data_IF_967512846603
#
_entry.id   IF_967512846603
#
_cell.length_a   1.000
_cell.length_b   1.000
_cell.length_c   1.000
_cell.angle_alpha   90.00
_cell.angle_beta   90.00
_cell.angle_gamma   90.00
#
_symmetry.space_group_name_H-M   'P 1'
#
loop_
_entity.id
_entity.type
_entity.pdbx_description
1 polymer ?
#
# COMPACT_ATOMS: atom_id res chain seq x y z
N UNK A 1 24.28 3.81 3.72
CA UNK A 1 23.59 3.50 5.32
C UNK A 1 23.00 2.15 4.83
N UNK A 2 23.55 0.72 4.52
CA UNK A 2 22.94 -0.23 4.60
C UNK A 2 23.02 -0.50 5.92
N UNK A 3 21.95 -0.41 6.81
CA UNK A 3 20.99 -1.04 7.66
C UNK A 3 21.42 -2.27 8.57
N UNK A 4 21.91 -2.68 9.14
CA UNK A 4 21.83 -4.38 9.91
C UNK A 4 20.84 -4.26 10.76
N UNK A 5 19.30 -4.35 10.61
CA UNK A 5 18.75 -4.35 11.29
C UNK A 5 18.48 -5.42 11.89
N UNK A 6 18.28 -5.56 13.07
CA UNK A 6 17.72 -6.81 13.86
C UNK A 6 17.01 -7.43 13.07
N UNK A 7 16.96 -8.84 13.10
CA UNK A 7 16.00 -9.67 12.91
C UNK A 7 14.29 -9.09 13.42
N UNK A 8 13.40 -8.76 13.08
CA UNK A 8 12.39 -8.49 13.73
C UNK A 8 11.17 -9.59 13.94
N UNK A 9 10.47 -9.53 15.54
CA UNK A 9 9.66 -10.67 15.73
C UNK A 9 8.55 -11.02 14.59
N UNK A 10 8.64 -12.16 13.87
CA UNK A 10 7.34 -12.21 12.83
C UNK A 10 6.30 -12.64 13.70
N UNK A 11 4.57 -11.97 13.03
CA UNK A 11 3.57 -12.31 13.41
C UNK A 11 3.26 -13.42 12.87
N UNK A 12 2.93 -14.11 13.77
CA UNK A 12 2.24 -15.44 14.04
C UNK A 12 0.83 -15.33 14.46
N UNK A 13 -0.37 -15.59 13.83
CA UNK A 13 -1.66 -15.22 14.74
C UNK A 13 -1.80 -16.06 15.50
N UNK A 14 -1.26 -17.72 15.52
CA UNK A 14 -1.36 -18.43 16.82
C UNK A 14 -0.10 -18.65 17.81
N UNK A 15 0.58 -17.51 17.69
CA UNK A 15 1.67 -17.75 19.00
C UNK A 15 1.69 -16.19 19.82
N UNK A 16 2.30 -16.48 20.90
CA UNK A 16 2.56 -15.65 21.49
C UNK A 16 2.68 -14.22 20.86
N UNK A 17 2.16 -13.08 20.91
CA UNK A 17 2.69 -11.99 19.70
C UNK A 17 3.10 -10.72 20.70
N UNK A 18 2.98 -10.16 21.73
CA UNK A 18 2.91 -9.29 23.40
C UNK A 18 4.30 -8.37 22.34
N UNK A 19 5.10 -9.19 22.40
CA UNK A 19 6.76 -8.69 21.22
C UNK A 19 6.25 -7.68 20.57
N UNK A 20 5.66 -8.79 19.47
CA UNK A 20 5.13 -7.86 17.51
C UNK A 20 4.61 -6.82 17.69
N UNK A 21 3.39 -7.03 18.96
CA UNK A 21 2.07 -6.26 18.94
C UNK A 21 2.94 -4.72 19.77
N UNK A 22 4.00 -5.03 20.56
CA UNK A 22 4.77 -3.75 20.87
C UNK A 22 5.65 -2.94 20.20
N UNK A 23 6.05 -4.13 19.32
CA UNK A 23 6.87 -3.75 18.04
C UNK A 23 6.17 -2.58 17.09
N UNK A 24 4.81 -3.29 16.65
CA UNK A 24 4.02 -2.43 15.53
C UNK A 24 3.50 -1.08 16.68
N UNK A 25 2.85 -1.42 17.58
CA UNK A 25 2.40 -0.02 18.41
C UNK A 25 3.74 0.74 18.51
N UNK A 26 4.57 0.81 18.91
CA UNK A 26 5.78 1.82 18.98
C UNK A 26 6.37 2.36 17.74
N UNK A 27 6.22 1.24 16.82
CA UNK A 27 6.75 1.85 15.38
C UNK A 27 5.99 2.92 14.77
N UNK A 28 4.37 2.71 14.79
CA UNK A 28 3.41 3.18 14.58
C UNK A 28 3.28 4.38 14.72
N UNK A 29 3.64 4.62 16.68
CA UNK A 29 3.39 5.84 17.05
C UNK A 29 4.81 6.74 16.54
N UNK A 30 5.58 6.33 16.43
CA UNK A 30 6.78 6.76 16.35
C UNK A 30 7.03 7.63 14.73
N UNK A 31 6.65 6.80 13.63
CA UNK A 31 6.58 7.52 12.06
C UNK A 31 5.27 8.55 12.60
N UNK A 32 3.86 8.21 13.01
CA UNK A 32 2.86 9.25 13.11
C UNK A 32 3.73 10.73 13.97
N UNK A 33 4.19 9.86 15.31
CA UNK A 33 4.48 11.41 15.91
C UNK A 33 5.53 12.28 15.39
N UNK A 34 6.49 11.74 14.61
CA UNK A 34 7.75 12.51 13.80
C UNK A 34 7.10 13.05 12.52
N UNK A 35 6.34 12.39 12.01
CA UNK A 35 5.44 12.95 10.85
C UNK A 35 4.49 14.59 11.04
N UNK A 36 4.42 14.55 12.53
CA UNK A 36 3.36 15.64 12.97
C UNK A 36 5.18 16.59 13.75
N UNK A 37 6.16 16.36 13.76
CA UNK A 37 6.84 17.30 14.49
C UNK A 37 7.06 18.59 13.51
N UNK A 38 6.98 19.77 14.24
CA UNK A 38 7.40 21.26 13.73
C UNK A 38 6.65 21.82 12.61
N UNK A 39 5.00 20.96 12.72
CA UNK A 39 3.95 21.60 11.72
C UNK A 39 2.64 21.49 12.11
N UNK A 40 1.65 22.38 12.10
CA UNK A 40 0.28 22.16 12.47
C UNK A 40 -0.49 21.50 10.80
N UNK A 41 0.05 20.99 10.08
CA UNK A 41 -0.59 20.28 8.99
C UNK A 41 -1.57 18.52 9.30
N UNK A 42 -2.19 18.16 8.77
CA UNK A 42 -3.10 16.83 8.94
C UNK A 42 -2.01 15.56 8.50
N UNK A 43 -1.56 14.99 9.27
CA UNK A 43 -1.04 13.54 8.97
C UNK A 43 -1.93 11.78 9.14
N UNK A 44 -1.69 11.57 7.89
CA UNK A 44 -2.33 10.13 7.52
C UNK A 44 -1.51 9.61 7.66
N UNK A 45 -1.61 7.92 7.44
CA UNK A 45 -1.15 6.92 7.59
C UNK A 45 -1.84 5.84 6.69
N UNK A 46 -0.90 5.28 5.47
CA UNK A 46 -1.64 4.09 4.85
C UNK A 46 -1.44 2.83 5.52
N UNK A 47 -2.42 1.72 5.83
CA UNK A 47 -2.33 0.61 5.96
C UNK A 47 -2.76 -0.43 4.64
N UNK A 48 -2.32 -1.52 4.49
CA UNK A 48 -2.31 -2.14 3.68
C UNK A 48 -3.43 -3.93 4.52
N UNK A 49 -4.64 -4.15 4.06
CA UNK A 49 -5.75 -5.24 4.17
C UNK A 49 -4.45 -6.43 4.48
N UNK A 50 -4.07 -6.70 3.17
CA UNK A 50 -3.32 -7.98 3.17
C UNK A 50 -1.90 -8.27 4.49
N UNK A 51 -2.18 -7.43 5.51
CA UNK A 51 -1.26 -7.68 6.34
C UNK A 51 -2.11 -7.51 7.59
N UNK A 52 -3.26 -7.67 7.24
CA UNK A 52 -4.21 -8.08 8.43
C UNK A 52 -3.67 -8.23 9.66
N UNK A 53 -2.83 -8.91 10.38
CA UNK A 53 -2.35 -9.81 11.46
C UNK A 53 -1.77 -8.88 11.96
N UNK A 54 -0.78 -7.64 11.55
CA UNK A 54 -0.08 -6.52 12.31
C UNK A 54 -0.95 -4.86 12.29
N UNK A 55 -2.50 -5.18 11.53
CA UNK A 55 -2.89 -3.99 11.66
C UNK A 55 -3.67 -3.27 13.06
N UNK A 56 -4.16 -4.31 13.92
CA UNK A 56 -4.59 -3.93 14.94
C UNK A 56 -4.15 -3.47 16.04
N UNK A 57 -2.39 -3.45 16.48
CA UNK A 57 -1.58 -3.23 17.35
C UNK A 57 -0.79 -1.92 16.35
N UNK A 58 -0.68 -2.19 15.10
CA UNK A 58 0.11 -0.83 14.22
C UNK A 58 -1.03 0.43 14.31
N UNK A 59 -2.61 -0.03 13.91
CA UNK A 59 -3.50 1.53 13.95
C UNK A 59 -3.69 1.90 15.44
N UNK A 60 -3.47 0.78 16.38
CA UNK A 60 -3.89 1.59 17.86
C UNK A 60 -1.78 2.40 18.27
N UNK A 61 -1.14 1.80 17.71
CA UNK A 61 0.16 3.07 17.37
C UNK A 61 -0.06 4.57 17.05
N UNK A 62 -0.64 4.01 15.60
CA UNK A 62 -1.01 5.74 15.00
C UNK A 62 -1.97 6.38 16.02
N UNK A 63 -2.82 5.62 16.94
CA UNK A 63 -4.17 6.61 17.42
C UNK A 63 -3.27 7.02 17.90
N UNK A 64 -2.34 6.67 18.87
CA UNK A 64 -2.25 7.01 20.04
C UNK A 64 -1.17 8.26 20.10
N UNK A 65 -0.64 8.26 18.79
CA UNK A 65 0.43 9.35 18.21
C UNK A 65 -0.25 10.34 17.59
N UNK A 66 -2.08 10.39 17.70
CA UNK A 66 -2.93 11.25 17.09
C UNK A 66 -2.99 11.48 15.65
N UNK A 67 -2.49 10.58 15.20
CA UNK A 67 -3.19 10.45 13.62
C UNK A 67 -4.31 10.65 13.12
N UNK A 68 -4.31 11.54 12.10
CA UNK A 68 -5.58 12.43 11.69
C UNK A 68 -6.55 11.53 10.66
N UNK A 69 -5.82 11.26 9.66
CA UNK A 69 -6.44 9.87 8.45
C UNK A 69 -5.69 8.68 9.16
N UNK A 70 -6.63 7.54 8.81
CA UNK A 70 -6.04 5.81 8.41
C UNK A 70 -6.90 5.95 7.21
N UNK A 71 -6.04 5.47 5.94
CA UNK A 71 -6.69 4.72 4.96
C UNK A 71 -5.94 3.91 4.13
N UNK A 72 -6.88 2.70 3.71
CA UNK A 72 -6.21 1.69 3.73
C UNK A 72 -6.85 1.23 2.31
N UNK A 73 -6.74 0.19 1.63
CA UNK A 73 -6.38 -0.55 0.72
C UNK A 73 -5.71 -1.81 0.86
N UNK A 74 -5.79 -2.23 -0.70
CA UNK A 74 -5.08 -3.90 -0.85
C UNK A 74 -6.33 -4.75 -0.48
N UNK A 75 -7.40 -4.81 -0.51
CA UNK A 75 -8.59 -5.31 0.13
C UNK A 75 -9.91 -4.99 0.32
N UNK A 76 -10.64 -5.58 0.79
CA UNK A 76 -12.21 -4.34 1.86
C UNK A 76 -12.06 -4.46 3.39
N UNK A 77 -11.69 -3.46 3.67
CA UNK A 77 -11.54 -3.64 4.89
C UNK A 77 -12.96 -3.04 5.88
N UNK A 78 -13.73 -4.04 5.83
CA UNK A 78 -15.09 -3.61 6.43
C UNK A 78 -15.14 -3.66 7.82
N UNK A 79 -14.18 -4.37 8.50
CA UNK A 79 -14.04 -3.97 10.24
C UNK A 79 -13.21 -3.29 10.38
N UNK A 80 -12.16 -2.96 10.30
CA UNK A 80 -11.36 -1.80 10.09
C UNK A 80 -12.20 -0.39 10.83
N UNK A 81 -12.82 0.20 10.46
CA UNK A 81 -13.80 1.27 10.75
C UNK A 81 -14.27 1.41 12.26
N UNK A 82 -14.70 0.11 12.55
CA UNK A 82 -15.28 -0.38 14.15
C UNK A 82 -14.40 -1.30 15.08
N UNK A 83 -12.79 -1.23 14.44
CA UNK A 83 -11.72 -1.13 15.44
C UNK A 83 -11.18 0.18 15.77
N UNK A 84 -11.21 0.88 14.59
CA UNK A 84 -10.76 2.29 14.70
C UNK A 84 -11.93 2.96 16.13
N UNK A 85 -13.45 3.00 15.61
CA UNK A 85 -14.51 3.16 16.68
C UNK A 85 -14.40 2.24 18.51
N UNK A 86 -14.18 1.41 18.62
CA UNK A 86 -13.27 0.84 19.74
C UNK A 86 -12.09 1.57 20.47
N UNK A 87 -10.75 1.86 19.50
CA UNK A 87 -9.67 2.13 20.02
C UNK A 87 -10.06 3.25 20.40
N UNK A 88 -10.77 4.41 19.68
CA UNK A 88 -11.70 5.50 20.18
C UNK A 88 -11.75 6.00 21.87
N UNK A 89 -12.72 4.62 22.35
CA UNK A 89 -13.92 4.58 23.52
C UNK A 89 -12.73 3.88 24.23
N UNK A 90 -11.55 3.26 24.05
CA UNK A 90 -10.71 2.83 25.06
C UNK A 90 -10.81 1.78 24.71
N UNK A 91 -11.65 1.03 24.13
CA UNK A 91 -12.16 -0.40 23.95
C UNK A 91 -11.14 -1.58 23.35
N UNK A 92 -10.96 -3.25 23.86
CA UNK A 92 -10.37 -3.78 23.14
C UNK A 92 -11.32 -3.78 21.54
N UNK A 93 -10.40 -4.92 20.47
CA UNK A 93 -11.45 -5.10 19.52
C UNK A 93 -10.38 -6.25 18.64
N UNK A 94 -11.16 -6.62 17.52
CA UNK A 94 -11.21 -7.31 17.00
C UNK A 94 -11.69 -7.63 15.47
N UNK A 95 -10.54 -8.41 14.69
CA UNK A 95 -10.70 -8.76 13.13
C UNK A 95 -11.05 -9.63 12.81
N UNK A 96 -11.27 -9.91 11.73
CA UNK A 96 -11.33 -11.56 11.37
C UNK A 96 -10.62 -11.43 10.10
N UNK A 97 -9.26 -12.68 10.34
CA UNK A 97 -7.96 -12.42 8.60
C UNK A 97 -8.57 -13.63 8.49
N UNK A 98 -8.77 -13.58 6.97
CA UNK A 98 -9.03 -14.24 5.90
C UNK A 98 -8.06 -15.78 5.86
N UNK A 99 -8.51 -17.45 6.00
CA UNK A 99 -7.41 -18.14 6.56
C UNK A 99 -7.64 -18.97 5.23
N UNK A 100 -7.00 -19.18 4.01
CA UNK A 100 -7.33 -20.31 2.95
C UNK A 100 -7.86 -21.53 3.57
N UNK A 101 -8.77 -22.20 2.90
CA UNK A 101 -9.44 -23.63 3.41
C UNK A 101 -10.01 -23.83 4.48
N UNK A 102 -10.44 -22.41 4.94
CA UNK A 102 -11.50 -22.09 5.81
C UNK A 102 -12.69 -21.96 5.27
N UNK A 103 -13.88 -21.70 5.61
CA UNK A 103 -15.26 -21.76 5.03
C UNK A 103 -15.11 -19.90 5.53
N UNK A 104 -16.29 -18.98 4.82
CA UNK A 104 -16.18 -17.40 5.12
C UNK A 104 -16.63 -17.26 6.31
N UNK A 105 -17.19 -18.11 6.49
CA UNK A 105 -18.07 -17.89 8.23
C UNK A 105 -16.70 -18.12 9.59
N UNK A 106 -16.31 -18.77 9.05
CA UNK A 106 -14.57 -19.31 10.02
C UNK A 106 -13.43 -18.51 10.10
N UNK A 107 -13.50 -17.76 9.35
CA UNK A 107 -11.69 -16.87 9.73
C UNK A 107 -11.46 -17.11 10.85
N UNK A 108 -10.41 -16.59 10.86
CA UNK A 108 -9.66 -16.60 12.32
C UNK A 108 -9.87 -15.09 13.00
N UNK A 109 -10.37 -15.06 13.92
CA UNK A 109 -10.54 -13.66 14.71
C UNK A 109 -9.35 -13.11 15.26
N UNK A 110 -8.94 -12.19 15.09
CA UNK A 110 -7.54 -11.77 15.96
C UNK A 110 -8.23 -10.47 16.55
N UNK A 111 -8.16 -10.67 17.76
CA UNK A 111 -8.00 -10.03 19.35
C UNK A 111 -7.15 -9.08 19.29
N UNK A 112 -7.21 -8.08 19.83
CA UNK A 112 -6.33 -7.18 20.39
C UNK A 112 -6.91 -6.05 21.63
N UNK A 113 -6.41 -6.26 22.82
CA UNK A 113 -6.62 -5.82 23.85
C UNK A 113 -5.17 -4.53 24.26
N UNK A 114 -5.21 -3.01 24.21
CA UNK A 114 -4.48 -2.61 24.57
C UNK A 114 -3.71 -3.09 25.78
N UNK A 115 -4.33 -3.03 27.04
CA UNK A 115 -3.92 -3.54 28.55
C UNK A 115 -2.24 -4.49 28.14
N UNK A 116 -2.81 -5.01 26.75
CA UNK A 116 -1.48 -6.16 26.45
C UNK A 116 -0.25 -5.96 26.60
N UNK A 117 -0.42 -4.58 25.84
CA UNK A 117 1.34 -3.56 25.40
C UNK A 117 1.44 -2.04 26.30
N UNK A 118 0.43 -1.56 26.70
CA UNK A 118 0.20 -0.40 27.40
C UNK A 118 -0.22 -0.52 29.38
N UNK A 119 0.62 -0.99 30.23
CA UNK A 119 0.33 -0.99 31.23
C UNK A 119 -1.05 0.19 31.98
N UNK A 120 -1.21 1.39 31.28
CA UNK A 120 -1.93 1.88 31.61
C UNK A 120 -2.20 3.20 30.24
N UNK A 121 -3.51 2.45 29.33
CA UNK A 121 -3.91 2.49 28.13
C UNK A 121 -4.58 3.58 28.58
N UNK A 122 -5.09 4.54 27.33
CA UNK A 122 -6.26 5.87 27.73
C UNK A 122 -7.59 5.70 27.65
N UNK A 123 -8.20 5.92 28.13
CA UNK A 123 -9.64 5.81 28.08
C UNK A 123 -10.38 5.76 27.10
N UNK A 124 -9.50 7.22 26.40
CA UNK A 124 -10.25 7.78 25.13
C UNK A 124 -9.09 7.99 24.16
N UNK A 125 -9.37 8.31 23.04
CA UNK A 125 -8.25 8.59 21.76
C UNK A 125 -9.35 9.10 21.09
N UNK A 126 -8.20 10.23 20.48
CA UNK A 126 -8.70 10.56 18.74
C UNK A 126 -8.70 9.80 18.04
N UNK A 127 -10.33 9.81 17.70
CA UNK A 127 -10.65 9.23 16.23
C UNK A 127 -10.34 9.53 14.75
N UNK A 128 -9.51 9.15 14.33
CA UNK A 128 -9.12 9.54 12.72
C UNK A 128 -9.86 9.46 12.29
N UNK A 129 -10.30 9.94 10.86
CA UNK A 129 -10.94 10.13 9.88
C UNK A 129 -10.54 8.71 9.21
N UNK A 130 -11.34 7.89 8.41
CA UNK A 130 -11.16 6.84 7.88
C UNK A 130 -11.60 6.51 6.21
N UNK A 131 -10.38 6.62 5.29
CA UNK A 131 -10.91 6.72 3.92
C UNK A 131 -10.37 4.92 3.55
N UNK A 132 -11.84 4.64 2.94
CA UNK A 132 -11.70 3.28 2.36
C UNK A 132 -10.76 3.29 0.56
N UNK A 133 -9.91 3.40 0.30
CA UNK A 133 -9.23 2.77 -1.12
C UNK A 133 -9.43 1.57 -1.90
N UNK A 134 -10.65 2.16 -2.93
CA UNK A 134 -11.67 1.26 -3.98
C UNK A 134 -10.88 1.63 -5.40
N UNK A 135 -11.60 0.01 -5.91
CA UNK A 135 -11.17 -0.10 -7.54
C UNK A 135 -12.30 0.18 -8.16
N UNK A 136 -13.30 0.40 -7.89
CA UNK A 136 -15.02 0.29 -8.40
C UNK A 136 -16.09 0.87 -7.28
N UNK A 137 -17.03 1.23 -7.96
CA UNK A 137 -18.63 1.60 -7.46
C UNK A 137 -19.02 0.28 -6.28
N UNK A 138 -18.26 -0.73 -6.73
CA UNK A 138 -19.34 -2.09 -5.78
C UNK A 138 -18.42 -2.17 -4.80
N UNK A 139 -17.20 -1.68 -4.43
CA UNK A 139 -16.68 -2.18 -3.41
C UNK A 139 -16.85 -0.41 -2.26
N UNK A 140 -17.00 0.57 -3.51
CA UNK A 140 -17.32 1.63 -2.34
C UNK A 140 -18.66 1.15 -1.72
N UNK A 141 -19.43 0.90 -2.16
CA UNK A 141 -21.08 0.83 -1.95
C UNK A 141 -20.92 -0.17 -0.50
N UNK A 142 -19.65 -1.51 -1.28
CA UNK A 142 -19.76 -2.69 0.41
C UNK A 142 -19.11 -1.93 1.76
N UNK A 143 -18.08 -0.91 1.17
CA UNK A 143 -17.97 -0.10 2.18
C UNK A 143 -18.68 1.00 3.10
N UNK A 144 -19.96 1.49 2.35
CA UNK A 144 -20.87 2.38 2.61
C UNK A 144 -22.02 1.80 3.44
N UNK A 145 -22.12 0.00 3.32
CA UNK A 145 -23.48 -0.42 3.59
C UNK A 145 -22.87 -1.58 4.40
N UNK A 146 -21.97 -2.32 4.49
CA UNK A 146 -21.11 -3.22 5.22
C UNK A 146 -20.29 -3.12 6.08
N UNK A 147 -19.28 -1.80 5.95
CA UNK A 147 -18.46 -1.54 7.35
C UNK A 147 -19.22 -1.44 9.04
N UNK A 148 -18.20 -2.01 9.73
CA UNK A 148 -18.72 -2.58 10.71
C UNK A 148 -18.79 -0.95 11.80
N UNK A 149 -17.85 0.08 11.69
CA UNK A 149 -18.10 1.37 12.24
C UNK A 149 -18.27 2.53 11.04
N UNK A 150 -17.65 3.66 11.42
CA UNK A 150 -17.93 4.73 10.32
C UNK A 150 -17.03 5.22 9.24
N UNK A 151 -17.54 5.11 7.80
CA UNK A 151 -16.66 5.19 6.70
C UNK A 151 -16.60 7.15 6.96
N UNK A 152 -15.49 7.54 6.42
CA UNK A 152 -15.36 9.09 6.61
C UNK A 152 -15.34 9.60 5.19
N UNK A 153 -15.10 9.04 4.20
CA UNK A 153 -14.92 8.89 2.60
C UNK A 153 -14.30 7.94 1.63
N UNK A 154 -14.04 7.86 0.71
CA UNK A 154 -13.36 6.81 -0.50
C UNK A 154 -12.71 7.56 -1.33
N UNK A 155 -11.43 6.82 -1.38
CA UNK A 155 -10.48 6.58 -2.31
C UNK A 155 -10.73 5.81 -3.52
N UNK A 156 -11.21 6.95 -5.07
CA UNK A 156 -11.33 5.72 -5.88
C UNK A 156 -9.94 5.71 -7.25
N UNK A 157 -9.02 4.65 -6.82
CA UNK A 157 -8.08 4.54 -7.37
C UNK A 157 -8.44 3.66 -8.99
N UNK A 158 -7.97 4.02 -9.58
CA UNK A 158 -8.15 3.53 -11.12
C UNK A 158 -6.83 2.67 -11.53
N UNK A 159 -7.28 1.88 -12.76
CA UNK A 159 -6.06 0.79 -12.91
C UNK A 159 -4.57 1.32 -13.48
N UNK A 160 -4.63 2.64 -13.94
CA UNK A 160 -3.76 3.62 -14.11
C UNK A 160 -2.26 3.52 -13.05
N UNK A 161 -3.18 3.71 -11.62
CA UNK A 161 -2.45 4.14 -10.59
C UNK A 161 -0.96 2.97 -10.48
N UNK A 162 0.21 3.31 -9.65
CA UNK A 162 1.29 2.55 -9.72
C UNK A 162 1.20 1.75 -8.48
N UNK A 163 2.04 0.40 -8.51
CA UNK A 163 1.87 -0.32 -7.54
C UNK A 163 0.80 -1.69 -7.89
N UNK A 164 0.11 -2.30 -6.56
CA UNK A 164 -0.76 -2.99 -6.81
C UNK A 164 -2.15 -2.64 -7.01
N UNK A 165 -2.54 -3.14 -8.13
CA UNK A 165 -3.76 -2.65 -9.11
C UNK A 165 -4.90 -3.58 -8.58
N UNK A 166 -6.11 -3.73 -9.08
CA UNK A 166 -7.09 -4.72 -8.81
C UNK A 166 -7.11 -5.25 -10.03
N UNK A 167 -7.48 -6.72 -9.57
CA UNK A 167 -7.59 -7.28 -11.88
C UNK A 167 -8.67 -6.69 -12.64
N UNK A 168 -8.64 -7.06 -13.41
CA UNK A 168 -9.50 -6.22 -14.64
C UNK A 168 -10.91 -7.30 -13.91
N UNK A 169 -11.86 -6.48 -14.57
CA UNK A 169 -13.58 -7.04 -14.09
C UNK A 169 -14.19 -8.09 -14.96
N UNK A 170 -13.35 -9.36 -15.34
CA UNK A 170 -14.14 -10.56 -15.74
C UNK A 170 -12.98 -11.63 -15.87
N UNK A 171 -13.00 -11.84 -17.37
CA UNK A 171 -11.86 -13.15 -17.67
C UNK A 171 -11.01 -12.19 -18.03
N UNK A 172 -9.68 -12.72 -17.42
CA UNK A 172 -8.13 -11.90 -17.29
C UNK A 172 -7.78 -12.44 -19.03
N UNK A 173 -7.74 -10.91 -19.34
CA UNK A 173 -6.91 -11.42 -20.83
C UNK A 173 -5.56 -10.66 -20.73
N UNK A 174 -4.54 -10.82 -21.78
CA UNK A 174 -3.68 -9.75 -21.54
C UNK A 174 -3.23 -9.88 -23.02
N UNK A 175 -2.36 -8.59 -23.38
CA UNK A 175 -2.22 -7.67 -24.41
C UNK A 175 -0.87 -8.36 -25.07
N UNK A 176 -0.49 -8.07 -26.33
CA UNK A 176 0.83 -8.26 -26.63
C UNK A 176 2.03 -8.39 -26.10
N UNK A 177 1.68 -7.83 -25.12
CA UNK A 177 2.94 -7.14 -23.87
C UNK A 177 2.67 -8.20 -22.81
N UNK A 178 1.66 -8.89 -22.51
CA UNK A 178 1.63 -9.62 -21.40
C UNK A 178 1.02 -9.15 -20.15
N UNK A 179 -0.21 -7.71 -20.13
CA UNK A 179 -0.40 -6.94 -19.80
C UNK A 179 -1.64 -7.38 -19.55
N UNK A 180 -2.38 -6.85 -18.44
CA UNK A 180 -3.66 -7.37 -18.04
C UNK A 180 -4.55 -6.14 -19.05
N UNK A 181 -5.56 -6.54 -19.65
CA UNK A 181 -6.56 -5.78 -20.40
C UNK A 181 -7.60 -4.99 -19.59
N UNK A 182 -7.77 -4.01 -19.28
CA UNK A 182 -8.85 -3.61 -18.94
C UNK A 182 -10.10 -3.19 -19.44
N UNK A 183 -11.10 -3.45 -19.40
CA UNK A 183 -12.61 -3.12 -20.10
C UNK A 183 -13.16 -1.88 -19.61
N UNK A 184 -14.35 -1.77 -20.16
CA UNK A 184 -15.74 -0.47 -19.36
C UNK A 184 -16.08 -0.92 -18.39
N UNK A 185 -15.98 -2.08 -17.24
CA UNK A 185 -16.42 -2.38 -16.16
C UNK A 185 -15.37 -2.05 -15.32
N UNK A 186 -14.18 -1.84 -15.71
CA UNK A 186 -13.26 -1.47 -14.72
C UNK A 186 -13.23 0.51 -14.47
N UNK A 187 -13.99 0.69 -15.58
CA UNK A 187 -14.31 2.74 -15.11
C UNK A 187 -15.35 2.48 -13.91
N UNK A 188 -14.52 3.80 -13.20
CA UNK A 188 -15.83 3.66 -12.15
C UNK A 188 -16.77 5.15 -12.66
N UNK A 189 -18.07 4.48 -12.30
CA UNK A 189 -18.94 5.62 -12.60
C UNK A 189 -18.99 6.55 -11.68
N UNK A 190 -18.50 7.62 -11.74
CA UNK A 190 -18.61 8.65 -10.12
C UNK A 190 -20.16 9.14 -10.35
N UNK A 191 -20.98 9.23 -11.14
CA UNK A 191 -22.37 9.52 -11.01
C UNK A 191 -23.23 8.81 -10.07
N UNK A 192 -22.84 7.67 -9.99
CA UNK A 192 -23.07 6.39 -8.72
C UNK A 192 -21.94 7.42 -7.31
N UNK A 193 -20.56 7.02 -7.72
CA UNK A 193 -20.18 7.98 -6.34
C UNK A 193 -20.39 8.85 -5.53
N UNK A 194 -21.46 9.74 -6.20
CA UNK A 194 -22.03 10.88 -5.25
C UNK A 194 -23.22 10.71 -5.20
N UNK A 195 -24.11 9.31 -5.55
CA UNK A 195 -25.13 9.35 -4.41
C UNK A 195 -24.72 8.03 -3.47
N UNK A 196 -23.55 7.94 -3.00
CA UNK A 196 -23.18 7.52 -1.90
C UNK A 196 -23.60 8.34 -0.99
N UNK A 197 -23.45 9.67 -1.13
CA UNK A 197 -23.38 10.55 0.07
C UNK A 197 -22.37 10.41 0.90
N UNK A 198 -20.87 10.17 0.56
CA UNK A 198 -20.07 10.07 1.06
C UNK A 198 -18.99 10.48 -0.14
N UNK A 199 -18.46 11.61 0.98
CA UNK A 199 -17.01 12.23 -0.16
C UNK A 199 -16.27 11.42 -0.26
N UNK A 200 -15.75 11.43 -1.36
CA UNK A 200 -14.84 11.08 -2.31
C UNK A 200 -13.52 11.59 -3.14
N UNK A 201 -12.24 11.26 -3.47
CA UNK A 201 -11.51 11.39 -4.03
C UNK A 201 -11.15 10.56 -5.29
N UNK A 202 -9.81 10.64 -6.59
CA UNK A 202 -9.93 10.32 -7.57
C UNK A 202 -8.57 10.25 -7.84
N UNK A 203 -7.86 8.96 -7.65
CA UNK A 203 -6.61 9.14 -8.17
C UNK A 203 -6.24 8.04 -9.01
N UNK A 204 -5.14 7.58 -9.98
CA UNK A 204 -4.58 6.97 -10.93
C UNK A 204 -5.01 7.36 -12.17
N UNK A 205 -3.90 8.55 -12.73
CA UNK A 205 -4.18 9.29 -13.58
C UNK A 205 -4.10 10.44 -13.44
N UNK A 206 -4.69 11.52 -12.24
CA UNK A 206 -5.17 12.69 -11.57
C UNK A 206 -3.59 13.12 -11.67
N UNK A 207 -2.76 13.38 -12.58
CA UNK A 207 -1.44 13.84 -12.31
C UNK A 207 -1.30 15.64 -13.44
N UNK A 208 -2.37 15.70 -13.73
CA UNK A 208 -2.18 16.90 -14.55
C UNK A 208 -2.87 18.16 -14.08
N UNK A 209 -2.23 19.75 -14.53
CA UNK A 209 -2.88 20.69 -13.49
C UNK A 209 -4.29 21.04 -13.89
N UNK A 210 -5.14 20.79 -14.36
CA UNK A 210 -6.47 20.56 -14.85
C UNK A 210 -7.07 19.48 -13.98
N UNK A 211 -6.73 18.50 -13.19
CA UNK A 211 -6.67 17.66 -13.01
C UNK A 211 -7.97 17.49 -11.86
N UNK A 212 -7.51 18.58 -11.09
CA UNK A 212 -8.18 19.00 -9.57
C UNK A 212 -9.56 19.47 -10.16
N UNK A 213 -10.07 20.01 -11.29
CA UNK A 213 -11.05 20.80 -11.59
C UNK A 213 -12.20 20.00 -12.39
N UNK A 214 -11.47 18.99 -13.25
CA UNK A 214 -11.98 17.67 -13.70
C UNK A 214 -12.91 16.76 -12.78
N UNK A 215 -11.99 16.73 -11.78
CA UNK A 215 -12.27 15.70 -10.25
C UNK A 215 -13.60 16.33 -9.86
N UNK A 216 -13.47 17.61 -9.65
CA UNK A 216 -14.28 18.65 -9.37
C UNK A 216 -15.73 18.13 -9.76
N UNK A 217 -15.58 18.66 -10.95
CA UNK A 217 -16.74 18.54 -11.98
C UNK A 217 -17.40 17.13 -12.10
N UNK A 218 -16.55 16.09 -11.91
CA UNK A 218 -17.15 14.64 -11.53
C UNK A 218 -18.01 14.41 -10.43
N UNK A 219 -18.02 15.36 -9.32
CA UNK A 219 -18.46 15.35 -7.79
C UNK A 219 -17.52 15.08 -7.12
N UNK A 220 -16.12 14.87 -7.29
CA UNK A 220 -15.09 14.43 -6.17
C UNK A 220 -14.95 15.71 -5.58
N UNK A 221 -14.61 15.42 -4.51
CA UNK A 221 -14.22 16.20 -3.31
C UNK A 221 -12.39 16.53 -3.52
N UNK A 222 -11.52 15.64 -4.02
CA UNK A 222 -10.31 16.46 -4.91
C UNK A 222 -9.65 14.86 -5.44
N UNK A 223 -8.02 15.32 -5.41
CA UNK A 223 -7.69 14.11 -6.28
C UNK A 223 -6.63 13.42 -5.44
N UNK A 224 -6.15 12.42 -5.93
CA UNK A 224 -4.69 11.96 -5.13
C UNK A 224 -4.10 11.63 -6.14
N UNK A 225 -2.97 12.00 -5.82
CA UNK A 225 -1.58 12.09 -6.74
C UNK A 225 -0.45 11.64 -6.19
N UNK A 226 -0.16 10.39 -6.42
CA UNK A 226 1.24 9.44 -6.07
C UNK A 226 2.19 9.65 -6.98
N UNK A 227 2.45 9.28 -8.22
CA UNK A 227 3.72 9.10 -9.27
C UNK A 227 4.34 10.65 -8.71
N UNK A 228 4.01 11.64 -9.16
CA UNK A 228 4.74 13.00 -9.33
C UNK A 228 5.52 12.56 -7.78
N UNK A 229 4.54 12.67 -6.81
CA UNK A 229 5.55 12.87 -5.46
C UNK A 229 6.74 11.91 -5.23
N UNK A 230 6.07 10.65 -5.49
CA UNK A 230 7.12 9.62 -5.60
C UNK A 230 8.25 9.75 -5.91
N UNK A 231 8.81 10.89 -6.87
CA UNK A 231 9.97 11.31 -7.64
C UNK A 231 10.70 12.39 -7.31
N UNK A 232 9.88 13.48 -6.18
CA UNK A 232 10.02 14.41 -5.34
C UNK A 232 11.76 14.24 -4.65
N UNK A 233 12.41 15.23 -4.53
CA UNK A 233 13.82 15.49 -3.68
C UNK A 233 13.63 14.74 -2.39
N UNK A 234 12.36 15.07 -2.03
CA UNK A 234 12.26 14.71 -0.06
C UNK A 234 11.55 13.25 -0.23
N UNK A 235 11.42 12.81 -1.44
CA UNK A 235 11.21 10.82 -1.53
C UNK A 235 12.03 10.21 -0.94
N UNK A 236 11.85 9.56 0.05
CA UNK A 236 12.35 8.03 0.16
C UNK A 236 12.76 6.98 -0.36
N UNK A 237 12.40 7.16 -2.02
CA UNK A 237 13.05 6.80 -3.66
C UNK A 237 14.42 6.70 -3.20
N UNK A 238 15.25 6.22 -3.41
CA UNK A 238 17.01 5.96 -3.78
C UNK A 238 17.44 7.34 -5.02
N UNK A 239 17.99 8.08 -4.84
CA UNK A 239 18.20 9.44 -5.26
C UNK A 239 18.90 8.58 -7.12
N UNK A 240 19.43 7.71 -6.95
CA UNK A 240 20.21 7.06 -7.95
C UNK A 240 18.77 6.27 -8.74
N UNK A 241 17.79 5.65 -8.06
CA UNK A 241 16.73 5.24 -9.00
C UNK A 241 15.85 6.28 -9.22
N UNK A 242 15.64 7.39 -8.27
CA UNK A 242 14.80 8.51 -9.31
C UNK A 242 15.17 9.40 -10.49
N UNK A 243 16.39 9.39 -10.09
CA UNK A 243 17.44 9.91 -11.48
C UNK A 243 17.62 8.81 -12.52
N UNK A 244 17.91 7.58 -12.37
CA UNK A 244 17.64 6.76 -13.67
C UNK A 244 16.38 6.65 -14.60
N UNK A 245 15.25 6.60 -13.69
CA UNK A 245 14.02 6.53 -14.05
C UNK A 245 13.57 7.82 -14.95
N UNK A 246 13.47 8.65 -14.16
CA UNK A 246 13.44 10.25 -14.86
C UNK A 246 13.99 10.64 -16.42
N UNK A 247 15.36 10.22 -16.06
CA UNK A 247 16.22 10.24 -17.40
C UNK A 247 15.68 9.36 -18.67
N UNK A 248 15.70 8.28 -18.51
CA UNK A 248 14.39 7.12 -19.46
C UNK A 248 12.70 8.36 -19.80
N UNK A 249 12.31 8.69 -18.54
CA UNK A 249 11.34 9.38 -19.00
C UNK A 249 11.93 10.79 -19.84
N UNK A 250 12.79 11.37 -19.61
CA UNK A 250 13.25 12.41 -20.44
C UNK A 250 13.39 12.22 -22.45
N UNK A 251 14.13 11.08 -21.81
CA UNK A 251 14.27 10.72 -23.37
C UNK A 251 13.45 9.82 -24.31
N UNK A 252 12.12 9.52 -23.76
CA UNK A 252 11.03 8.63 -23.98
C UNK A 252 11.02 7.10 -23.99
N UNK A 253 12.07 7.23 -23.34
CA UNK A 253 12.28 5.42 -23.11
C UNK A 253 11.67 4.58 -22.18
N UNK A 254 11.25 5.37 -21.17
CA UNK A 254 11.12 4.96 -20.25
C UNK A 254 9.52 3.72 -20.18
N UNK A 255 9.29 2.70 -19.25
CA UNK A 255 8.78 2.21 -19.88
C UNK A 255 8.17 1.28 -18.33
N UNK A 256 6.79 1.56 -18.05
CA UNK A 256 5.97 0.84 -17.37
C UNK A 256 5.02 -0.35 -17.82
N UNK A 257 5.16 -1.25 -16.58
CA UNK A 257 4.91 -2.75 -17.14
C UNK A 257 3.41 -3.12 -15.59
N UNK A 258 2.36 -3.60 -16.06
CA UNK A 258 1.76 -4.16 -15.05
C UNK A 258 1.91 -5.74 -15.00
N UNK A 259 2.58 -6.20 -13.98
CA UNK A 259 2.71 -7.06 -13.70
C UNK A 259 1.50 -8.28 -13.32
N UNK A 260 1.18 -9.00 -14.53
CA UNK A 260 -0.14 -9.59 -14.19
C UNK A 260 -0.08 -10.32 -12.34
N UNK A 261 1.02 -11.12 -12.56
CA UNK A 261 1.35 -12.73 -11.46
C UNK A 261 2.52 -11.61 -10.74
N UNK A 262 2.79 -10.62 -10.12
CA UNK A 262 3.94 -10.06 -9.76
C UNK A 262 3.80 -9.61 -8.12
N UNK A 263 2.71 -9.64 -7.82
CA UNK A 263 2.16 -9.33 -6.40
C UNK A 263 1.80 -11.08 -5.52
N UNK A 264 2.78 -11.41 -4.56
CA UNK A 264 2.24 -12.52 -3.89
C UNK A 264 0.67 -12.97 -3.37
N UNK A 265 0.16 -11.42 -3.14
CA UNK A 265 -1.39 -11.24 -3.04
C UNK A 265 -1.83 -11.76 -3.84
N UNK A 266 -1.88 -12.02 -5.18
CA UNK A 266 -2.75 -12.79 -6.51
C UNK A 266 -2.59 -11.00 -7.13
N UNK A 267 -2.46 -9.64 -6.69
CA UNK A 267 -2.91 -8.88 -7.77
C UNK A 267 -1.82 -8.09 -8.94
N UNK A 268 -2.40 -7.99 -9.56
CA UNK A 268 -1.30 -7.10 -10.81
C UNK A 268 -0.38 -6.17 -10.08
N UNK A 269 0.89 -5.75 -10.55
CA UNK A 269 1.80 -4.90 -9.93
C UNK A 269 2.36 -4.21 -10.60
N UNK A 270 2.20 -2.85 -10.50
CA UNK A 270 2.50 -2.22 -11.83
C UNK A 270 3.68 -1.20 -11.26
N UNK A 271 5.08 -1.18 -12.26
CA UNK A 271 6.49 -1.43 -11.91
C UNK A 271 6.75 -0.97 -12.94
N UNK A 272 7.82 0.55 -12.38
CA UNK A 272 9.03 1.08 -13.84
C UNK A 272 10.03 -0.31 -13.94
N UNK A 273 10.05 -0.46 -15.57
CA UNK A 273 11.06 -1.17 -15.87
C UNK A 273 12.71 -0.73 -15.94
N UNK A 274 13.49 -1.39 -15.34
CA UNK A 274 14.71 -0.67 -14.97
C UNK A 274 15.88 -1.83 -14.69
N UNK A 275 17.16 -1.93 -15.02
CA UNK A 275 18.25 -2.88 -15.18
C UNK A 275 18.43 -2.69 -13.89
N UNK A 276 18.89 -3.90 -13.30
CA UNK A 276 19.92 -4.32 -12.29
C UNK A 276 18.68 -3.90 -10.99
N UNK A 277 17.05 -4.35 -11.63
CA UNK A 277 16.39 -4.03 -10.32
C UNK A 277 15.00 -5.33 -10.10
N UNK A 278 14.55 -5.82 -9.33
CA UNK A 278 13.46 -6.47 -9.68
C UNK A 278 12.40 -6.46 -10.81
N UNK A 279 12.73 -5.82 -11.44
CA UNK A 279 11.71 -5.56 -12.38
C UNK A 279 12.73 -6.30 -13.73
N UNK A 280 13.84 -6.30 -13.66
CA UNK A 280 14.87 -7.13 -14.60
C UNK A 280 14.48 -8.33 -14.50
N UNK A 281 14.18 -9.23 -15.84
CA UNK A 281 14.12 -10.82 -15.75
C UNK A 281 15.21 -11.66 -15.39
N UNK A 282 16.71 -11.54 -16.26
CA UNK A 282 17.46 -11.74 -15.92
C UNK A 282 17.99 -11.93 -14.45
N UNK A 283 17.95 -10.60 -13.49
CA UNK A 283 18.30 -10.50 -12.32
C UNK A 283 17.06 -10.96 -10.88
N UNK A 284 15.85 -11.25 -11.81
CA UNK A 284 14.59 -12.35 -11.07
C UNK A 284 15.18 -13.43 -10.71
N UNK A 285 16.15 -14.22 -12.53
CA UNK A 285 16.34 -16.09 -12.18
C UNK A 285 17.62 -15.90 -11.10
N UNK A 286 18.46 -14.84 -11.62
CA UNK A 286 19.32 -14.63 -9.85
C UNK A 286 19.30 -14.82 -9.00
N UNK A 287 18.09 -13.95 -8.62
CA UNK A 287 17.90 -13.98 -6.83
C UNK A 287 17.66 -15.11 -6.51
N UNK A 288 18.24 -15.58 -5.58
CA UNK A 288 17.62 -16.35 -4.26
C UNK A 288 17.01 -15.91 -3.60
N UNK A 289 15.27 -16.84 -3.78
CA UNK A 289 14.41 -16.93 -3.35
C UNK A 289 14.40 -16.99 -1.70
N UNK A 290 14.10 -16.11 -1.27
CA UNK A 290 13.86 -16.30 0.29
C UNK A 290 12.44 -15.33 1.02
N UNK A 291 11.55 -15.61 1.91
CA UNK A 291 10.72 -15.08 2.71
C UNK A 291 11.07 -14.97 3.65
N UNK A 292 11.80 -13.95 4.34
CA UNK A 292 12.61 -13.77 6.19
C UNK A 292 11.65 -12.14 6.08
N UNK A 293 10.83 -11.10 5.97
CA UNK A 293 10.60 -9.84 6.49
C UNK A 293 8.43 -10.57 6.28
N UNK A 294 8.26 -11.63 5.49
CA UNK A 294 6.83 -12.34 6.01
C UNK A 294 5.35 -11.64 6.26
N UNK A 295 5.66 -10.36 5.82
CA UNK A 295 4.34 -9.59 5.97
C UNK A 295 3.14 -10.24 4.86
N UNK A 296 3.34 -10.44 3.56
CA UNK A 296 2.74 -10.57 2.65
C UNK A 296 2.24 -12.10 2.63
N UNK A 297 2.44 -12.76 3.73
CA UNK A 297 2.16 -14.29 3.47
C UNK A 297 0.91 -14.78 3.56
N UNK A 298 0.50 -15.55 2.63
CA UNK A 298 -1.14 -16.25 2.66
C UNK A 298 -1.16 -16.65 4.16
N UNK A 299 -2.06 -17.12 5.13
CA UNK A 299 -2.51 -17.60 6.22
C UNK A 299 -3.36 -18.95 5.79
N UNK A 300 -3.13 -20.38 5.73
CA UNK A 300 -3.78 -21.21 5.38
C UNK A 300 -3.86 -22.41 6.42
N UNK A 301 -4.73 -23.43 6.12
CA UNK A 301 -5.17 -24.30 7.39
C UNK A 301 -4.37 -25.61 7.20
N UNK A 302 -3.47 -25.89 8.02
CA UNK A 302 -2.81 -27.04 7.89
C UNK A 302 -3.46 -28.72 8.10
N UNK A 303 -2.63 -29.65 7.39
CA UNK A 303 -3.19 -31.02 7.63
C UNK A 303 -3.75 -31.25 8.77
N UNK A 304 -2.87 -30.66 9.92
CA UNK A 304 -2.77 -31.31 11.88
C UNK A 304 -4.25 -30.10 12.02
N UNK A 305 -4.30 -28.88 11.07
CA UNK A 305 -5.63 -28.12 11.78
C UNK A 305 -5.44 -26.87 12.20
N UNK A 306 -3.87 -26.80 12.44
CA UNK A 306 -3.31 -25.11 12.56
C UNK A 306 -3.14 -24.33 11.83
N UNK A 307 -2.36 -22.99 11.59
CA UNK A 307 -2.60 -22.07 10.86
C UNK A 307 -1.23 -22.18 10.33
N UNK A 308 -0.68 -22.68 9.20
CA UNK A 308 0.46 -22.31 8.18
C UNK A 308 0.10 -20.94 7.51
N UNK A 309 1.42 -20.86 7.47
CA UNK A 309 1.97 -19.45 6.48
C UNK A 309 2.84 -19.80 5.34
N UNK A 310 2.04 -19.27 3.89
CA UNK A 310 3.54 -19.25 2.77
C UNK A 310 3.26 -17.89 2.18
N UNK A 311 3.81 -17.85 0.71
CA UNK A 311 4.42 -16.73 0.20
C UNK A 311 4.68 -16.87 -1.15
N UNK A 312 3.50 -16.90 -2.16
CA UNK A 312 4.35 -17.33 -3.55
C UNK A 312 5.24 -16.83 -4.11
N UNK A 313 5.74 -16.39 -3.92
CA UNK A 313 7.26 -14.88 -3.88
C UNK A 313 8.60 -15.88 -2.83
N UNK A 314 7.97 -17.07 -1.83
CA UNK A 314 9.61 -17.55 -1.09
C UNK A 314 9.69 -18.56 -2.29
N UNK A 315 10.94 -19.32 -1.78
CA UNK A 315 11.71 -20.80 -2.19
C UNK A 315 9.95 -21.49 -2.64
N UNK A 316 10.30 -21.87 -3.69
CA UNK A 316 8.88 -22.46 -4.70
C UNK A 316 9.06 -24.24 -4.14
N UNK A 317 10.10 -24.29 -3.93
CA UNK A 317 9.94 -25.73 -3.58
C UNK A 317 9.48 -25.83 -1.69
N UNK A 318 9.81 -25.35 -1.24
CA UNK A 318 9.13 -24.90 0.27
C UNK A 318 8.04 -24.39 0.35
N UNK A 319 7.25 -23.48 -0.88
CA UNK A 319 5.99 -23.08 -0.96
C UNK A 319 5.16 -24.54 -1.48
N UNK A 320 5.23 -24.99 -2.46
CA UNK A 320 5.05 -26.06 -3.05
C UNK A 320 4.58 -27.44 -1.21
N UNK A 321 5.60 -27.59 -0.98
CA UNK A 321 5.57 -28.21 0.45
C UNK A 321 4.88 -27.62 1.55
N UNK A 322 4.46 -26.56 1.43
CA UNK A 322 3.37 -26.16 2.37
C UNK A 322 2.01 -26.41 1.41
N UNK A 323 1.79 -27.06 0.31
CA UNK A 323 0.47 -27.20 -0.41
C UNK A 323 0.09 -26.00 -1.16
N UNK A 324 1.26 -25.08 -1.55
CA UNK A 324 0.96 -23.89 -2.36
C UNK A 324 0.91 -24.25 -3.92
N UNK A 325 -0.19 -23.36 -4.40
CA UNK A 325 -0.27 -23.53 -5.96
C UNK A 325 0.83 -22.80 -6.66
N UNK A 326 1.50 -24.03 -7.80
CA UNK A 326 2.73 -23.76 -8.26
C UNK A 326 3.08 -22.67 -9.13
N UNK A 327 1.25 -22.31 -9.66
CA UNK A 327 0.96 -21.34 -10.82
C UNK A 327 1.01 -20.05 -10.50
N UNK A 328 1.06 -19.93 -9.32
CA UNK A 328 1.48 -18.71 -8.65
C UNK A 328 2.69 -18.43 -8.19
N UNK A 329 3.96 -19.22 -8.04
CA UNK A 329 5.37 -19.11 -7.55
C UNK A 329 5.82 -18.69 -8.32
N UNK A 330 6.00 -19.13 -9.78
CA UNK A 330 6.67 -19.00 -11.14
C UNK A 330 7.11 -17.40 -11.18
N UNK A 331 6.61 -16.41 -11.50
CA UNK A 331 6.21 -14.62 -11.71
C UNK A 331 6.28 -14.27 -10.69
N UNK A 332 5.89 -14.50 -9.12
CA UNK A 332 5.79 -14.22 -7.89
C UNK A 332 7.08 -13.18 -7.09
N UNK A 333 7.07 -12.10 -7.58
CA UNK A 333 8.49 -10.82 -6.84
C UNK A 333 8.05 -10.41 -4.80
N UNK A 334 9.49 -10.76 -4.69
CA UNK A 334 9.39 -10.48 -2.93
C UNK A 334 8.93 -9.09 -2.78
N UNK A 335 7.70 -8.48 -2.92
CA UNK A 335 7.21 -6.80 -2.86
C UNK A 335 8.12 -6.72 -1.08
N UNK A 336 8.10 -7.32 -0.36
CA UNK A 336 8.35 -6.53 1.24
C UNK A 336 10.07 -6.47 1.24
N UNK A 337 11.07 -7.24 0.34
CA UNK A 337 12.18 -6.95 0.05
C UNK A 337 12.68 -5.74 -0.66
N UNK A 338 11.83 -5.77 -1.50
CA UNK A 338 12.17 -4.98 -2.52
C UNK A 338 12.14 -3.73 -2.65
N UNK A 339 10.50 -3.27 -1.89
CA UNK A 339 9.91 -2.33 -1.80
C UNK A 339 11.30 -1.69 -0.65
N UNK A 340 11.68 -2.08 0.45
CA UNK A 340 12.44 -1.44 1.26
C UNK A 340 14.04 -1.36 0.85
N UNK A 341 14.38 -2.46 -0.46
CA UNK A 341 15.60 -2.07 -1.22
C UNK A 341 15.06 -0.68 -2.04
N UNK A 342 14.06 -0.43 -2.28
CA UNK A 342 13.94 0.59 -3.04
C UNK A 342 14.09 2.17 -2.41
N UNK A 343 13.93 1.70 -1.20
CA UNK A 343 13.92 3.16 -0.28
C UNK A 343 15.72 3.11 1.08
N UNK A 344 16.75 2.48 0.33
CA UNK A 344 17.49 1.90 0.91
C UNK A 344 17.76 0.99 2.18
N UNK A 345 16.92 0.69 2.26
CA UNK A 345 17.12 -0.11 3.60
C UNK A 345 16.55 -1.28 3.23
N UNK A 346 17.39 -2.24 1.96
CA UNK A 346 17.32 -3.36 1.56
C UNK A 346 18.59 -4.33 2.29
N UNK A 347 17.93 -5.33 2.34
CA UNK A 347 18.72 -6.43 3.52
C UNK A 347 20.28 -6.90 2.70
N UNK A 348 21.32 -7.05 3.57
CA UNK A 348 22.60 -7.46 2.99
C UNK A 348 22.32 -9.16 3.67
N UNK A 349 22.67 -9.70 2.87
CA UNK A 349 22.79 -11.67 3.26
C UNK A 349 23.87 -11.73 3.60
N UNK A 350 24.70 -12.79 4.24
CA UNK A 350 25.53 -13.38 4.04
C UNK A 350 26.62 -13.74 3.52
N UNK A 351 25.96 -13.75 2.35
CA UNK A 351 26.63 -13.90 0.87
C UNK A 351 27.27 -12.54 0.75
N UNK A 352 27.05 -11.19 1.01
CA UNK A 352 27.35 -10.35 0.80
C UNK A 352 26.68 -9.73 -0.61
N UNK A 353 25.37 -10.27 -0.86
CA UNK A 353 24.27 -9.75 -1.80
C UNK A 353 23.43 -9.09 -1.33
N UNK A 354 22.93 -7.70 -1.98
CA UNK A 354 22.11 -6.94 -1.76
C UNK A 354 21.23 -7.11 -2.34
N UNK A 355 20.25 -6.95 -1.43
CA UNK A 355 18.51 -7.27 -1.94
C UNK A 355 18.35 -6.27 -3.01
N UNK A 356 17.13 -6.63 -4.16
CA UNK A 356 17.21 -6.06 -5.30
C UNK A 356 16.09 -4.56 -4.89
N UNK A 357 15.87 -3.66 -5.83
CA UNK A 357 14.55 -2.84 -5.52
C UNK A 357 13.86 -2.91 -6.42
N UNK A 358 12.51 -2.38 -6.33
CA UNK A 358 11.23 -2.15 -7.26
C UNK A 358 10.91 -1.21 -7.10
N UNK A 359 10.93 -0.50 -8.44
CA UNK A 359 10.50 1.09 -8.18
C UNK A 359 8.85 1.15 -8.87
N UNK A 360 8.23 1.65 -8.21
CA UNK A 360 6.48 1.42 -8.62
C UNK A 360 6.28 3.02 -9.34
N UNK A 361 5.42 2.99 -10.54
CA UNK A 361 5.17 4.09 -10.75
C UNK A 361 3.41 4.16 -11.24
N UNK A 362 2.90 4.66 -11.81
CA UNK A 362 1.79 4.79 -12.89
C UNK A 362 1.27 5.18 -14.09
N UNK A 363 0.84 4.87 -15.13
CA UNK A 363 0.97 5.09 -16.71
C UNK A 363 1.44 6.32 -17.21
N UNK A 364 0.83 7.11 -16.28
CA UNK A 364 0.86 8.60 -16.97
C UNK A 364 1.95 9.58 -16.80
N UNK A 365 3.18 9.05 -17.38
CA UNK A 365 4.15 9.55 -18.14
C UNK A 365 4.54 10.58 -18.29
N UNK A 366 3.52 11.42 -19.05
CA UNK A 366 3.36 12.38 -19.45
C UNK A 366 3.52 13.94 -18.98
N UNK A 367 2.87 13.58 -17.43
CA UNK A 367 2.90 13.98 -16.65
C UNK A 367 4.33 14.41 -15.81
N UNK A 368 4.56 13.45 -15.74
CA UNK A 368 6.21 13.40 -15.27
C UNK A 368 7.50 14.13 -16.28
N UNK A 369 6.81 13.82 -17.70
CA UNK A 369 7.72 14.53 -18.87
C UNK A 369 7.65 15.90 -18.92
N UNK A 370 6.32 16.80 -18.08
CA UNK A 370 6.13 17.89 -18.60
C UNK A 370 6.55 18.39 -17.00
N UNK A 371 6.96 17.63 -15.97
CA UNK A 371 7.52 18.41 -14.96
C UNK A 371 9.03 18.07 -14.82
N UNK A 372 9.24 17.24 -15.49
CA UNK A 372 11.06 17.55 -15.85
C UNK A 372 11.37 18.62 -16.89
N UNK A 373 9.84 19.38 -17.97
CA UNK A 373 10.53 20.15 -18.79
C UNK A 373 10.47 21.17 -17.96
N UNK A 374 9.38 21.76 -16.70
CA UNK A 374 9.32 23.01 -16.14
C UNK A 374 10.84 23.14 -15.15
N UNK A 375 10.51 21.47 -14.27
CA UNK A 375 11.57 21.74 -13.17
C UNK A 375 12.55 21.50 -13.28
N UNK A 376 13.05 20.21 -14.36
CA UNK A 376 13.98 19.53 -14.28
C UNK A 376 14.17 18.19 -13.68
N UNK A 377 15.35 17.60 -13.41
CA UNK A 377 15.24 16.60 -12.92
C UNK A 377 15.01 15.76 -11.70
N UNK A 378 15.21 16.94 -10.55
CA UNK A 378 15.53 17.06 -8.94
C UNK A 378 14.18 17.99 -8.83
N UNK A 379 12.79 18.16 -9.27
CA UNK A 379 11.68 18.57 -8.36
C UNK A 379 11.42 18.46 -6.80
N UNK A 380 10.72 19.17 -6.46
CA UNK A 380 10.42 18.88 -5.14
C UNK A 380 9.29 19.14 -5.05
N UNK A 381 8.54 18.54 -3.67
CA UNK A 381 6.95 18.29 -3.70
C UNK A 381 6.24 19.73 -3.60
N UNK A 382 6.61 21.30 -3.32
CA UNK A 382 6.45 22.33 -3.69
C UNK A 382 6.25 22.70 -5.22
N UNK A 383 7.02 21.90 -6.20
CA UNK A 383 7.26 22.17 -7.33
C UNK A 383 6.16 21.57 -8.22
N UNK A 384 5.54 20.31 -7.32
CA UNK A 384 4.04 19.50 -8.03
C UNK A 384 3.23 20.06 -7.25
N UNK A 385 3.32 20.91 -5.88
CA UNK A 385 2.01 21.58 -6.06
C UNK A 385 1.92 22.53 -7.24
N UNK A 386 2.91 23.48 -7.29
CA UNK A 386 3.07 24.88 -8.11
C UNK A 386 2.45 24.01 -9.50
N UNK A 387 3.14 23.05 -10.26
CA UNK A 387 2.81 22.24 -11.58
C UNK A 387 0.87 22.24 -11.37
N UNK A 388 0.99 21.39 -10.52
CA UNK A 388 -1.31 21.14 -10.12
C UNK A 388 -1.78 22.38 -9.73
N UNK A 389 -1.05 23.45 -9.90
CA UNK A 389 -2.00 24.83 -9.58
C UNK A 389 -2.33 24.92 -8.17
N UNK A 390 -1.67 24.08 -7.07
CA UNK A 390 -1.97 24.47 -5.75
C UNK A 390 -1.15 24.74 -5.00
N UNK A 391 -0.72 25.63 -5.42
CA UNK A 391 0.34 26.47 -4.23
C UNK A 391 -0.16 27.39 -3.68
N UNK A 392 0.25 26.96 -2.24
CA UNK A 392 -0.54 28.03 -1.04
C UNK A 392 -0.21 29.76 -1.45
N UNK A 393 -1.34 30.36 -1.19
CA UNK A 393 -1.26 31.70 -1.24
C UNK A 393 -0.03 32.06 -0.29
N UNK A 394 1.14 32.48 -0.23
CA UNK A 394 2.19 33.04 0.72
C UNK A 394 1.60 33.88 2.44
N UNK A 395 1.63 33.02 3.21
CA UNK A 395 0.76 33.28 4.74
C UNK A 395 1.73 34.67 4.76
N UNK A 396 1.36 35.72 4.72
CA UNK A 396 1.40 36.57 5.20
C UNK A 396 1.95 36.76 6.78
N UNK A 397 3.39 36.85 6.91
CA UNK A 397 3.93 36.54 7.49
C UNK A 397 3.12 37.67 8.95
N UNK A 398 2.56 36.92 10.36
CA UNK A 398 2.15 37.73 11.26
C UNK A 398 3.40 38.17 12.24
#
# INVERSE_FOLDING_TARGET
DTHDFSAHPLWHADSDRVAADELAVAGNFVEVYLAKENHDGVVGINFLEKIAVANPPAIYGAMLAGVDYILMGAGIPVEIPGLIDAFARGEAGSVRIPVERFSHDEGYVLDFDPSTVLANPPERLKRPFFLAIVSSYVLALTMATRATGKVDGIVVEGHFAGGHNAPPRGVLSLDENGEPIYGPKDTVDYAKMVGLNLPFWIGGACSMPESLEESQRAGARGIQVGSLFAFCTESGILPELKKRFLEKVKAGTAQVFTHPKGSPTGYPFKVALLDGTLSDKNEQQRRKRLCNVGFLRELYKTTEGTIGYRCPAENEKAYAAKGGDASRSGDALCLCNALFATIGLGMKYASGYLELPLVTVGSSLDSLRLMIERFGLSYTARDVLAFLGLTPAREAKR
#
